data_IF_943843544101
#
_entry.id   IF_943843544101
#
_cell.length_a   1.000
_cell.length_b   1.000
_cell.length_c   1.000
_cell.angle_alpha   90.00
_cell.angle_beta   90.00
_cell.angle_gamma   90.00
#
_symmetry.space_group_name_H-M   'P 1'
#
loop_
_entity.id
_entity.type
_entity.pdbx_description
1 polymer ?
#
# COMPACT_ATOMS: atom_id res chain seq x y z
N UNK A 1 -3.35 5.62 7.27
CA UNK A 1 -3.05 3.71 8.05
C UNK A 1 -1.24 3.47 8.57
N UNK A 2 -0.85 4.51 9.01
CA UNK A 2 1.01 4.76 9.30
C UNK A 2 1.65 4.42 8.52
N UNK A 3 1.59 4.56 7.35
CA UNK A 3 2.47 4.51 6.36
C UNK A 3 3.57 6.31 5.94
N UNK A 4 4.45 6.56 6.14
CA UNK A 4 5.43 7.09 6.40
C UNK A 4 6.16 7.98 5.28
N UNK A 5 6.03 9.45 5.40
CA UNK A 5 6.20 9.87 3.62
C UNK A 5 8.19 9.41 3.69
N UNK A 6 7.46 8.66 1.71
CA UNK A 6 8.61 8.19 1.65
C UNK A 6 9.26 6.72 1.43
N UNK A 7 8.08 6.10 1.97
CA UNK A 7 7.99 4.85 2.12
C UNK A 7 7.56 4.12 1.03
N UNK A 8 8.84 3.21 0.14
CA UNK A 8 8.31 2.52 -1.08
C UNK A 8 7.13 1.65 -1.03
N UNK A 9 6.67 1.39 -1.71
CA UNK A 9 5.25 0.43 -1.68
C UNK A 9 5.82 -0.98 -1.40
N UNK A 10 6.74 -1.43 -1.46
CA UNK A 10 7.70 -2.49 -1.45
C UNK A 10 7.55 -2.89 0.10
N UNK A 11 8.02 -1.71 0.71
CA UNK A 11 7.88 -1.80 2.23
C UNK A 11 6.96 -1.14 3.08
N UNK A 12 5.78 -1.14 2.82
CA UNK A 12 4.44 -0.80 3.30
C UNK A 12 4.08 -2.19 3.47
N UNK A 13 3.55 -2.52 4.69
CA UNK A 13 2.87 -3.38 5.80
C UNK A 13 2.12 -4.27 5.13
N UNK A 14 2.04 -5.76 4.99
CA UNK A 14 1.80 -6.69 3.83
C UNK A 14 0.29 -6.68 4.30
N UNK A 15 0.00 -6.40 5.91
CA UNK A 15 -1.59 -5.81 6.61
C UNK A 15 -2.23 -5.02 6.35
N UNK A 16 -1.29 -4.30 5.34
CA UNK A 16 -1.41 -2.95 4.80
C UNK A 16 -3.47 -2.99 4.05
N UNK A 17 -4.18 -1.80 4.39
CA UNK A 17 -4.86 -2.10 3.17
C UNK A 17 -5.66 -0.60 2.59
N UNK A 18 -6.61 -0.62 1.22
CA UNK A 18 -6.27 0.56 0.85
C UNK A 18 -7.05 1.31 1.46
N UNK A 19 -7.08 2.74 2.02
CA UNK A 19 -7.77 3.48 2.90
C UNK A 19 -9.24 4.12 2.21
N UNK A 20 -9.33 3.57 1.06
CA UNK A 20 -10.56 3.86 0.60
C UNK A 20 -11.70 3.04 0.32
N UNK A 21 -11.14 2.25 -0.27
CA UNK A 21 -12.13 0.66 -0.22
C UNK A 21 -11.45 -0.95 0.12
N UNK A 22 -10.54 -0.93 1.05
CA UNK A 22 -10.06 -2.14 1.76
C UNK A 22 -9.51 -3.06 0.62
N UNK A 23 -9.31 -2.99 -0.77
CA UNK A 23 -8.29 -3.98 -1.04
C UNK A 23 -6.60 -4.04 -0.63
N UNK A 24 -6.25 -5.26 -0.69
CA UNK A 24 -5.08 -5.85 -0.05
C UNK A 24 -3.99 -4.87 -1.35
N UNK A 25 -2.80 -5.02 -0.70
CA UNK A 25 -1.33 -4.61 -1.73
C UNK A 25 -0.84 -5.52 -2.48
N UNK A 26 -1.96 -7.08 -2.08
CA UNK A 26 -1.73 -7.81 -3.78
C UNK A 26 -2.62 -6.92 -5.24
N UNK A 27 -3.47 -6.31 -4.87
CA UNK A 27 -4.55 -5.88 -5.71
C UNK A 27 -3.85 -4.75 -6.82
N UNK A 28 -2.97 -4.05 -6.38
CA UNK A 28 -2.13 -2.76 -6.91
C UNK A 28 -1.02 -3.32 -8.01
N UNK A 29 -0.89 -2.44 -8.70
CA UNK A 29 0.47 -2.69 -9.47
C UNK A 29 1.11 -1.11 -9.47
N UNK A 30 2.64 -1.40 -10.08
CA UNK A 30 3.36 -0.13 -10.58
C UNK A 30 2.19 0.36 -11.39
N UNK A 31 2.57 1.93 -11.08
CA UNK A 31 2.34 3.08 -12.24
C UNK A 31 3.66 3.11 -13.31
N UNK A 32 3.77 3.81 -14.51
CA UNK A 32 4.74 4.16 -15.20
C UNK A 32 4.65 5.59 -15.18
#
# INVERSE_FOLDING_TARGET
NGVDPGTTFEDVPEDWVCPLCGASKDDFEPVD
#
